data_IF_635477795354
#
_entry.id   IF_635477795354
#
_cell.length_a   1.000
_cell.length_b   1.000
_cell.length_c   1.000
_cell.angle_alpha   90.00
_cell.angle_beta   90.00
_cell.angle_gamma   90.00
#
_symmetry.space_group_name_H-M   'P 1'
#
loop_
_entity.id
_entity.type
_entity.pdbx_description
1 polymer ?
#
# COMPACT_ATOMS: atom_id res chain seq x y z
N UNK A 1 -4.61 21.36 -19.83
CA UNK A 1 -3.59 21.12 -20.98
C UNK A 1 -3.17 19.89 -20.97
N UNK A 2 -3.82 18.79 -21.89
CA UNK A 2 -3.27 18.50 -23.21
C UNK A 2 -2.05 17.62 -22.70
N UNK A 3 -1.96 16.31 -22.39
CA UNK A 3 -1.65 15.52 -23.83
C UNK A 3 -1.95 14.27 -24.15
N UNK A 4 -2.91 13.86 -24.71
CA UNK A 4 -2.95 13.01 -25.37
C UNK A 4 -2.12 12.79 -26.44
N UNK A 5 -1.98 11.12 -26.69
CA UNK A 5 -0.78 10.99 -27.68
C UNK A 5 -2.02 8.96 -28.27
N UNK A 6 -2.21 8.83 -29.61
CA UNK A 6 -3.44 7.91 -29.94
C UNK A 6 -2.58 6.75 -30.29
N UNK A 7 -3.06 5.53 -31.75
CA UNK A 7 -2.71 4.69 -32.25
C UNK A 7 -1.58 3.72 -31.72
N UNK A 8 -2.15 2.49 -32.13
CA UNK A 8 -1.74 1.58 -32.72
C UNK A 8 -2.37 0.63 -33.76
N UNK A 9 -1.68 0.78 -35.37
CA UNK A 9 -2.70 0.56 -36.05
C UNK A 9 -3.50 -0.97 -35.98
N UNK A 10 -4.18 -0.90 -36.29
CA UNK A 10 -5.28 -2.57 -36.77
C UNK A 10 -4.75 -2.86 -38.00
N UNK A 11 -4.04 -4.56 -38.17
CA UNK A 11 -4.37 -4.58 -39.78
C UNK A 11 -4.61 -6.53 -39.70
N UNK A 12 -5.82 -6.70 -39.64
CA UNK A 12 -6.63 -7.93 -39.59
C UNK A 12 -6.57 -7.92 -41.60
N UNK A 13 -5.73 -9.03 -41.28
CA UNK A 13 -5.86 -10.15 -42.99
C UNK A 13 -6.58 -11.28 -42.71
N UNK A 14 -7.94 -10.89 -43.78
CA UNK A 14 -9.04 -11.93 -43.38
C UNK A 14 -8.91 -13.26 -44.22
N UNK A 15 -8.41 -14.43 -43.71
CA UNK A 15 -8.71 -15.87 -44.96
C UNK A 15 -9.07 -16.77 -43.99
N UNK A 16 -9.92 -17.43 -44.09
CA UNK A 16 -10.75 -19.03 -43.47
C UNK A 16 -11.30 -18.86 -42.94
N UNK A 17 -12.79 -18.34 -43.06
CA UNK A 17 -14.00 -18.22 -42.69
C UNK A 17 -14.69 -20.16 -42.32
N UNK A 18 -15.84 -20.04 -41.55
CA UNK A 18 -16.67 -20.90 -41.45
C UNK A 18 -16.42 -22.39 -40.41
N UNK A 19 -15.16 -22.64 -39.94
CA UNK A 19 -14.94 -23.53 -38.73
C UNK A 19 -14.29 -22.86 -37.75
N UNK A 20 -13.78 -21.85 -37.60
CA UNK A 20 -12.88 -20.68 -36.99
C UNK A 20 -13.62 -19.45 -36.09
N UNK A 21 -15.25 -19.54 -36.34
CA UNK A 21 -15.77 -18.75 -35.66
C UNK A 21 -16.29 -18.83 -34.06
N UNK A 22 -16.40 -20.15 -33.72
CA UNK A 22 -16.36 -20.61 -32.06
C UNK A 22 -15.17 -20.50 -31.65
N UNK A 23 -13.49 -20.52 -32.58
CA UNK A 23 -12.51 -20.65 -31.35
C UNK A 23 -12.19 -19.06 -31.23
N UNK A 24 -12.63 -18.45 -32.57
CA UNK A 24 -12.32 -16.81 -32.50
C UNK A 24 -13.35 -16.28 -31.18
N UNK A 25 -14.13 -16.43 -31.08
CA UNK A 25 -15.56 -16.08 -30.04
C UNK A 25 -14.78 -16.49 -28.87
N UNK A 26 -14.52 -17.87 -28.19
CA UNK A 26 -14.43 -18.17 -27.51
C UNK A 26 -12.60 -17.32 -27.07
N UNK A 27 -12.25 -16.95 -27.55
CA UNK A 27 -10.83 -16.19 -27.24
C UNK A 27 -11.24 -14.65 -27.12
N UNK A 28 -12.05 -14.09 -27.98
CA UNK A 28 -12.90 -12.62 -27.56
C UNK A 28 -13.26 -12.65 -25.96
N UNK A 29 -14.41 -13.46 -26.15
CA UNK A 29 -15.09 -13.74 -24.84
C UNK A 29 -14.07 -13.86 -23.66
N UNK A 30 -13.27 -14.90 -23.50
CA UNK A 30 -12.14 -15.06 -22.39
C UNK A 30 -11.29 -13.38 -22.59
N UNK A 31 -10.93 -13.01 -23.37
CA UNK A 31 -9.79 -11.83 -23.43
C UNK A 31 -10.79 -10.50 -22.74
N UNK A 32 -11.99 -10.73 -23.37
CA UNK A 32 -13.39 -9.60 -22.81
C UNK A 32 -12.90 -9.90 -21.32
N UNK A 33 -13.30 -11.08 -20.61
CA UNK A 33 -13.29 -11.02 -19.43
C UNK A 33 -12.50 -11.25 -18.33
N UNK A 34 -11.06 -11.05 -19.10
CA UNK A 34 -9.89 -11.22 -18.19
C UNK A 34 -9.88 -9.39 -18.38
N UNK A 35 -9.83 -8.58 -19.01
CA UNK A 35 -9.80 -7.23 -19.02
C UNK A 35 -10.88 -6.49 -18.52
N UNK A 36 -12.38 -7.41 -18.12
CA UNK A 36 -12.96 -6.31 -17.45
C UNK A 36 -12.69 -7.26 -16.12
N UNK A 37 -11.98 -8.30 -15.46
CA UNK A 37 -11.80 -8.66 -14.38
C UNK A 37 -10.86 -7.63 -14.01
N UNK A 38 -9.61 -7.22 -14.63
CA UNK A 38 -8.50 -6.54 -14.09
C UNK A 38 -9.34 -5.02 -13.57
N UNK A 39 -10.48 -4.41 -13.77
CA UNK A 39 -11.17 -3.45 -13.26
C UNK A 39 -11.77 -3.24 -11.84
N UNK A 40 -11.52 -4.88 -11.53
CA UNK A 40 -12.09 -5.04 -10.22
C UNK A 40 -11.26 -4.92 -9.19
N UNK A 41 -10.15 -5.01 -9.13
CA UNK A 41 -9.03 -4.82 -8.05
C UNK A 41 -8.43 -3.27 -8.08
N UNK A 42 -9.26 -2.60 -7.89
CA UNK A 42 -9.17 -1.01 -7.28
C UNK A 42 -8.69 -1.16 -5.70
N UNK A 43 -7.70 -1.39 -5.39
CA UNK A 43 -7.03 -0.79 -4.61
C UNK A 43 -7.90 -1.45 -3.08
N UNK A 44 -8.08 -2.70 -2.22
CA UNK A 44 -8.24 -2.69 -0.79
C UNK A 44 -7.23 -1.60 -0.61
N UNK A 45 -8.22 -0.23 -0.35
CA UNK A 45 -7.38 0.49 0.68
C UNK A 45 -7.25 0.08 2.30
N UNK A 46 -6.09 -0.38 2.67
CA UNK A 46 -5.34 -0.86 4.05
C UNK A 46 -6.36 -0.03 5.06
N UNK A 47 -6.58 1.11 5.02
CA UNK A 47 -7.17 2.00 5.66
C UNK A 47 -8.30 3.33 4.91
N UNK A 48 -9.47 4.06 5.91
CA UNK A 48 -10.21 4.77 6.11
C UNK A 48 -9.09 6.11 6.17
N UNK A 49 -9.12 6.94 5.13
CA UNK A 49 -8.45 8.15 5.32
C UNK A 49 -9.26 9.35 6.09
N UNK A 50 -8.76 10.27 7.03
CA UNK A 50 -9.35 10.81 7.53
C UNK A 50 -10.56 11.90 7.07
N UNK A 51 -11.40 12.31 7.54
CA UNK A 51 -12.76 13.01 7.30
C UNK A 51 -12.10 14.30 7.17
N UNK A 52 -11.43 14.83 8.02
CA UNK A 52 -10.97 16.61 8.78
C UNK A 52 -9.63 15.90 8.51
N UNK A 53 -8.53 17.26 9.17
CA UNK A 53 -7.29 17.57 9.62
C UNK A 53 -7.52 17.29 11.21
N UNK A 54 -8.82 18.05 11.92
CA UNK A 54 -8.58 17.62 13.30
C UNK A 54 -8.80 15.99 13.91
N UNK A 55 -9.30 14.64 12.91
CA UNK A 55 -9.11 13.64 13.24
C UNK A 55 -8.05 13.26 13.28
N UNK A 56 -7.01 13.52 11.92
CA UNK A 56 -5.77 13.31 11.46
C UNK A 56 -4.59 13.60 12.87
N UNK A 57 -4.84 15.01 13.37
CA UNK A 57 -4.10 15.73 14.60
C UNK A 57 -4.69 14.97 15.74
N UNK A 58 -5.99 14.32 16.09
CA UNK A 58 -6.11 14.19 17.49
C UNK A 58 -4.86 13.58 18.05
N UNK A 59 -5.18 13.49 19.57
CA UNK A 59 -3.90 13.24 20.21
C UNK A 59 -4.33 11.49 20.53
N UNK A 60 -2.99 10.83 20.44
CA UNK A 60 -3.21 9.79 20.78
C UNK A 60 -4.02 9.32 22.29
N UNK A 61 -4.72 8.33 22.33
CA UNK A 61 -5.76 7.50 23.58
C UNK A 61 -4.57 7.85 24.54
N UNK A 62 -3.48 6.83 24.59
CA UNK A 62 -2.32 6.91 25.50
C UNK A 62 -1.13 7.40 25.41
N UNK A 63 -0.89 7.65 26.88
CA UNK A 63 0.56 8.04 26.33
C UNK A 63 1.70 7.63 25.89
N UNK A 64 2.60 8.38 25.21
CA UNK A 64 3.32 8.04 24.34
C UNK A 64 4.70 7.98 24.73
N UNK A 65 5.33 7.30 25.48
CA UNK A 65 6.39 7.33 26.24
C UNK A 65 7.75 6.88 24.77
N UNK A 66 7.69 6.71 23.87
CA UNK A 66 8.74 6.38 22.48
C UNK A 66 8.34 7.93 21.92
N UNK A 67 7.38 8.39 21.94
CA UNK A 67 6.97 9.20 20.94
C UNK A 67 5.76 9.28 19.81
N UNK A 68 5.87 9.91 18.96
CA UNK A 68 4.62 9.94 18.54
C UNK A 68 4.78 9.56 16.78
N UNK A 69 4.29 8.78 16.30
CA UNK A 69 4.63 8.68 14.50
C UNK A 69 3.30 8.82 13.54
N UNK A 70 3.20 9.05 12.54
CA UNK A 70 2.05 8.55 11.30
C UNK A 70 1.99 7.54 10.84
N UNK A 71 0.83 7.00 11.27
CA UNK A 71 0.27 5.57 10.54
C UNK A 71 0.36 5.54 8.87
N UNK A 72 0.03 4.78 8.33
CA UNK A 72 -0.34 4.21 6.61
C UNK A 72 -1.60 5.38 6.41
N UNK A 73 -2.55 5.78 7.26
CA UNK A 73 -3.58 6.59 7.40
C UNK A 73 -3.31 8.00 7.69
N UNK A 74 -1.95 8.49 8.06
CA UNK A 74 -1.44 9.64 8.63
C UNK A 74 -2.18 10.24 10.08
N UNK A 75 -2.47 8.98 10.99
CA UNK A 75 -3.19 9.61 11.87
C UNK A 75 -2.21 9.49 12.62
N UNK A 76 -1.99 10.39 13.68
CA UNK A 76 -1.15 10.46 15.15
C UNK A 76 -1.48 9.09 15.93
N UNK A 77 -0.18 8.11 16.08
CA UNK A 77 0.21 6.81 16.89
C UNK A 77 1.35 6.79 17.76
N UNK A 78 0.91 6.49 19.01
CA UNK A 78 2.33 6.14 19.72
C UNK A 78 3.16 4.58 18.61
N UNK A 79 4.67 5.79 18.71
CA UNK A 79 5.68 4.84 18.15
C UNK A 79 6.01 3.64 19.04
N UNK A 80 6.90 2.71 18.42
CA UNK A 80 7.39 1.65 18.88
C UNK A 80 8.98 1.68 19.63
N UNK A 81 9.15 1.12 20.98
CA UNK A 81 10.07 1.57 21.35
C UNK A 81 11.26 0.07 21.36
N UNK A 82 12.43 0.40 22.02
CA UNK A 82 13.71 -0.65 21.50
C UNK A 82 12.73 -1.95 21.66
N UNK A 83 13.93 -2.70 20.75
CA UNK A 83 13.08 -4.35 20.59
C UNK A 83 11.39 -4.78 20.59
N UNK A 84 10.93 -3.92 20.21
CA UNK A 84 9.60 -4.35 20.16
C UNK A 84 9.60 -4.34 18.73
N UNK A 85 8.41 -4.70 18.28
CA UNK A 85 7.39 -5.19 17.16
C UNK A 85 7.74 -4.28 16.10
N UNK A 86 7.79 -4.02 14.77
CA UNK A 86 7.80 -3.08 13.91
C UNK A 86 7.55 -3.43 12.48
N UNK A 87 7.39 -2.21 11.26
CA UNK A 87 7.14 -2.54 10.16
C UNK A 87 6.06 -3.65 9.72
N UNK A 88 6.37 -4.15 8.58
CA UNK A 88 5.24 -5.30 7.75
C UNK A 88 4.95 -4.20 6.79
N UNK A 89 3.78 -5.24 5.92
CA UNK A 89 3.26 -3.52 5.11
C UNK A 89 2.78 -2.90 5.79
N UNK A 90 2.94 -1.67 4.83
CA UNK A 90 2.43 -0.36 5.31
C UNK A 90 2.83 0.04 6.97
N UNK A 91 3.85 -0.74 7.83
CA UNK A 91 3.79 -0.17 8.81
C UNK A 91 2.58 -1.33 9.78
N UNK A 92 2.35 -1.96 9.88
CA UNK A 92 0.97 -2.68 10.45
C UNK A 92 1.41 -2.97 11.49
N UNK A 93 2.44 -3.11 11.77
CA UNK A 93 3.11 -3.41 13.23
C UNK A 93 3.90 -2.44 13.85
N UNK A 94 3.71 -0.89 13.40
CA UNK A 94 4.23 0.04 13.74
C UNK A 94 5.55 0.09 13.37
N UNK A 95 5.93 1.98 13.81
CA UNK A 95 6.94 2.65 13.21
C UNK A 95 7.99 2.47 14.57
N UNK A 96 8.78 2.88 14.58
CA UNK A 96 9.91 3.04 15.65
C UNK A 96 9.97 4.72 16.14
N UNK A 97 10.21 4.73 17.25
CA UNK A 97 10.55 6.22 17.75
C UNK A 97 11.78 6.88 17.31
N UNK A 98 11.65 7.97 17.33
CA UNK A 98 12.75 8.47 17.01
C UNK A 98 14.06 8.61 17.42
N UNK A 99 15.16 8.42 16.62
CA UNK A 99 16.50 7.78 16.93
C UNK A 99 16.96 6.52 16.72
N UNK A 100 15.37 5.75 16.33
CA UNK A 100 15.46 4.33 16.12
C UNK A 100 14.96 3.47 14.42
N UNK A 101 15.22 2.78 14.20
CA UNK A 101 15.09 1.63 12.86
C UNK A 101 14.28 0.35 13.25
N UNK A 102 13.67 0.27 12.39
CA UNK A 102 12.99 -1.45 12.00
C UNK A 102 13.75 -1.98 11.20
N UNK A 103 14.50 -2.82 11.67
CA UNK A 103 15.26 -4.17 10.77
C UNK A 103 14.68 -5.06 10.56
N UNK A 104 15.32 -6.15 10.02
CA UNK A 104 14.63 -6.97 8.69
C UNK A 104 14.06 -8.07 10.09
N UNK A 105 14.52 -7.82 11.33
CA UNK A 105 14.12 -9.07 12.00
C UNK A 105 12.42 -8.58 12.70
N UNK A 106 12.09 -7.55 11.62
CA UNK A 106 11.26 -6.56 12.36
C UNK A 106 10.93 -6.19 13.70
N UNK A 107 12.30 -5.40 14.35
CA UNK A 107 12.41 -5.04 15.58
C UNK A 107 12.42 -3.46 15.61
N UNK A 108 13.14 -2.98 16.24
CA UNK A 108 13.28 -1.43 16.24
C UNK A 108 14.89 -1.74 17.07
N UNK A 109 15.65 -1.40 16.53
CA UNK A 109 16.98 -0.86 16.63
C UNK A 109 17.48 0.29 16.79
N UNK A 110 18.40 0.46 17.79
CA UNK A 110 19.19 1.94 18.00
C UNK A 110 18.70 2.37 19.59
N UNK A 111 18.61 3.93 19.97
CA UNK A 111 18.63 4.49 20.85
C UNK A 111 17.47 5.42 20.84
N UNK A 112 16.19 5.30 21.83
CA UNK A 112 15.19 6.48 21.79
C UNK A 112 15.76 7.65 22.19
N UNK A 113 15.90 8.61 21.48
CA UNK A 113 15.79 10.03 21.46
C UNK A 113 14.96 10.50 23.13
N UNK A 114 13.87 10.00 23.57
CA UNK A 114 13.20 10.65 24.39
C UNK A 114 13.35 9.95 25.87
N UNK A 115 13.79 8.77 25.82
CA UNK A 115 14.16 7.77 27.38
C UNK A 115 15.59 7.62 27.52
N UNK A 116 16.55 7.47 25.75
CA UNK A 116 18.01 7.10 25.89
C UNK A 116 18.35 5.64 25.59
N UNK A 117 16.66 4.63 26.05
CA UNK A 117 16.97 3.19 25.94
C UNK A 117 17.53 2.77 24.65
N UNK A 118 18.17 1.72 24.98
CA UNK A 118 18.30 0.90 23.55
C UNK A 118 17.89 -0.19 23.79
N UNK A 119 18.47 -0.61 21.83
CA UNK A 119 18.02 -2.40 21.64
C UNK A 119 19.24 -2.31 20.16
N UNK A 120 20.13 -3.44 20.55
CA UNK A 120 21.31 -3.02 19.39
C UNK A 120 21.56 -4.51 19.07
N UNK A 121 20.85 -5.46 19.19
CA UNK A 121 20.88 -7.16 18.77
C UNK A 121 20.75 -7.20 17.54
#
# INVERSE_FOLDING_TARGET
DQYFKPFFSFSISCSKAMRSTLVTLILTVTITLTLFCDMSLGGLWVCKPCENQAECDADPVDYCIWGEVRDACNRRVCAKGPGERCGGSLNILGQCGEGMMCKSDERCHGCSIQTMQCHND
#
